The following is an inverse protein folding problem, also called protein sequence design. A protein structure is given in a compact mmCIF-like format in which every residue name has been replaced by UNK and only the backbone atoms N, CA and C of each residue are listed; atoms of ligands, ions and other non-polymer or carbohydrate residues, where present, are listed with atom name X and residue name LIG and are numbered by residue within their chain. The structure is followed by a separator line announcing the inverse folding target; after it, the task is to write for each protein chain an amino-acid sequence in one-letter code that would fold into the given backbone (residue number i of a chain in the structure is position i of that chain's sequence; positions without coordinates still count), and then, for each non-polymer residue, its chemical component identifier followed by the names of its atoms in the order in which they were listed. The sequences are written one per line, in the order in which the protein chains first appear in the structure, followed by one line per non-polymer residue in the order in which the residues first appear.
data_IF_802670448048
#
_entry.id   IF_802670448048
#
_cell.length_a   1.000
_cell.length_b   1.000
_cell.length_c   1.000
_cell.angle_alpha   90.00
_cell.angle_beta   90.00
_cell.angle_gamma   90.00
#
_symmetry.space_group_name_H-M   'P 1'
#
loop_
_entity.id
_entity.type
_entity.pdbx_description
1 polymer ?
#
# COMPACT_ATOMS: atom_id res chain seq x y z
N UNK A 1 15.94 -7.41 -13.68
CA UNK A 1 15.53 -7.73 -12.27
C UNK A 1 14.19 -6.63 -11.97
N UNK A 2 12.93 -7.32 -11.45
CA UNK A 2 11.54 -6.40 -11.37
C UNK A 2 11.51 -5.95 -10.11
N UNK A 3 11.35 -4.78 -10.37
CA UNK A 3 10.79 -3.51 -9.36
C UNK A 3 9.45 -3.98 -8.67
N UNK A 4 9.02 -3.54 -7.69
CA UNK A 4 7.60 -3.86 -7.17
C UNK A 4 7.64 -2.40 -5.99
N UNK A 5 6.51 -1.58 -6.16
CA UNK A 5 6.12 -0.79 -5.35
C UNK A 5 5.34 -1.29 -4.32
N UNK A 6 5.33 -1.01 -3.18
CA UNK A 6 4.48 -1.70 -1.95
C UNK A 6 3.91 -0.56 -0.76
N UNK A 7 2.89 0.06 -1.30
CA UNK A 7 2.48 0.67 -0.17
C UNK A 7 1.64 0.30 1.22
N UNK A 8 2.30 0.85 2.34
CA UNK A 8 1.86 0.56 3.73
C UNK A 8 2.72 -0.70 3.83
N UNK A 9 3.62 -0.62 3.63
CA UNK A 9 4.96 -1.40 3.65
C UNK A 9 5.35 -2.03 5.23
N UNK A 10 4.82 -0.92 6.03
CA UNK A 10 4.76 -1.49 7.58
C UNK A 10 3.68 -1.85 8.35
N UNK A 11 2.97 -2.13 7.47
CA UNK A 11 1.54 -2.86 8.29
C UNK A 11 2.03 -4.48 7.92
N UNK A 12 1.00 -5.43 8.34
CA UNK A 12 1.65 -6.93 8.52
C UNK A 12 1.65 -7.41 6.90
N UNK A 13 0.82 -6.96 6.03
CA UNK A 13 0.28 -7.36 4.80
C UNK A 13 2.04 -7.28 3.95
N UNK A 14 1.91 -5.74 4.17
CA UNK A 14 3.27 -5.55 3.58
C UNK A 14 4.75 -5.41 3.58
N UNK A 15 4.62 -5.56 5.29
CA UNK A 15 5.67 -6.75 5.26
C UNK A 15 5.97 -7.98 4.86
N UNK A 16 5.30 -8.82 5.12
CA UNK A 16 5.30 -10.44 4.15
C UNK A 16 5.13 -10.59 2.66
N UNK A 17 4.70 -9.35 2.01
CA UNK A 17 4.76 -9.51 0.63
C UNK A 17 5.74 -8.71 0.60
N UNK A 18 6.41 -8.25 1.10
CA UNK A 18 7.85 -7.60 0.66
C UNK A 18 8.73 -8.65 1.10
N UNK A 19 8.85 -9.45 1.94
CA UNK A 19 9.59 -10.72 2.10
C UNK A 19 9.37 -11.36 1.15
N UNK A 20 8.63 -12.02 0.50
CA UNK A 20 8.00 -12.65 -0.29
C UNK A 20 8.86 -12.17 -2.17
N UNK A 21 8.47 -10.93 -1.97
CA UNK A 21 9.04 -10.48 -3.42
C UNK A 21 10.64 -10.33 -2.59
N UNK A 22 11.05 -10.13 -2.09
CA UNK A 22 12.45 -10.21 -2.50
C UNK A 22 13.17 -11.21 -2.29
N UNK A 23 12.84 -12.20 -1.75
CA UNK A 23 12.69 -14.13 -2.09
C UNK A 23 12.50 -14.29 -3.57
N UNK A 24 11.70 -13.74 -4.50
CA UNK A 24 11.83 -13.81 -6.04
C UNK A 24 12.47 -13.01 -7.08
N UNK A 25 13.62 -12.36 -5.97
CA UNK A 25 14.73 -11.32 -6.25
C UNK A 25 14.00 -10.23 -6.92
N UNK A 26 13.10 -9.67 -6.64
CA UNK A 26 12.84 -8.16 -7.30
C UNK A 26 13.44 -7.11 -5.96
N UNK A 27 13.67 -6.25 -6.78
CA UNK A 27 13.99 -4.54 -6.19
C UNK A 27 12.73 -4.65 -5.45
N UNK A 28 13.05 -3.90 -4.09
CA UNK A 28 11.08 -3.88 -3.54
C UNK A 28 11.52 -2.42 -2.95
N UNK A 29 10.53 -1.12 -3.33
CA UNK A 29 10.21 -0.14 -2.77
C UNK A 29 8.96 0.14 -1.89
N UNK A 30 9.30 0.97 -0.37
CA UNK A 30 8.13 0.69 0.42
C UNK A 30 8.01 2.12 0.37
N UNK A 31 7.10 2.46 0.35
CA UNK A 31 6.00 3.33 0.70
C UNK A 31 5.54 3.54 1.88
N UNK A 32 5.76 4.63 2.81
CA UNK A 32 5.13 4.48 4.12
C UNK A 32 5.01 6.12 4.15
N UNK A 33 4.08 6.57 4.92
CA UNK A 33 3.99 8.10 5.63
C UNK A 33 4.96 8.68 6.51
N UNK A 34 5.42 9.88 6.00
CA UNK A 34 6.25 11.13 6.98
C UNK A 34 5.20 10.80 8.45
N UNK A 35 5.85 10.41 9.39
CA UNK A 35 5.96 10.20 10.69
C UNK A 35 7.07 10.70 11.50
N UNK A 36 7.06 11.05 12.81
CA UNK A 36 7.88 11.62 13.53
C UNK A 36 8.54 10.42 13.82
N UNK A 37 7.80 9.49 14.31
CA UNK A 37 8.90 7.59 14.65
C UNK A 37 8.43 7.08 13.79
N UNK A 38 9.19 6.57 12.28
CA UNK A 38 8.23 5.82 11.57
C UNK A 38 8.81 4.49 12.77
N UNK A 39 7.73 3.05 11.94
CA UNK A 39 8.02 1.95 13.08
C UNK A 39 7.92 0.99 11.77
N UNK A 40 9.12 0.35 11.76
CA UNK A 40 9.52 -0.83 10.94
C UNK A 40 9.63 -2.49 11.89
N UNK A 41 9.20 -2.70 12.93
CA UNK A 41 9.76 -3.40 13.88
C UNK A 41 9.45 -4.34 12.80
N UNK A 42 8.56 -4.98 12.12
CA UNK A 42 8.39 -6.11 11.15
C UNK A 42 9.30 -6.44 10.20
N UNK A 43 9.50 -5.22 9.44
CA UNK A 43 10.75 -5.79 8.55
C UNK A 43 11.41 -5.70 9.50
N UNK A 44 11.91 -5.67 10.31
CA UNK A 44 13.60 -5.87 11.61
C UNK A 44 13.50 -7.09 11.71
N UNK A 45 12.23 -7.47 12.28
CA UNK A 45 11.64 -9.23 12.49
C UNK A 45 11.69 -9.88 11.32
N UNK A 46 11.27 -9.34 10.18
CA UNK A 46 11.36 -9.76 9.13
C UNK A 46 12.86 -10.74 8.09
N UNK A 47 14.24 -9.97 8.68
CA UNK A 47 14.98 -9.91 8.30
C UNK A 47 15.04 -9.01 6.93
N UNK A 48 14.35 -7.92 6.41
CA UNK A 48 14.40 -7.21 5.37
C UNK A 48 14.15 -5.55 5.20
N UNK A 49 14.59 -5.28 6.11
CA UNK A 49 14.33 -4.01 6.57
C UNK A 49 15.60 -3.24 5.40
N UNK A 50 16.62 -4.06 5.33
CA UNK A 50 17.99 -3.70 4.85
C UNK A 50 18.14 -4.09 3.21
N UNK A 51 16.67 -4.76 2.75
CA UNK A 51 16.57 -5.05 1.68
C UNK A 51 15.68 -4.89 0.62
N UNK A 52 15.10 -3.25 1.47
CA UNK A 52 13.76 -2.45 0.95
C UNK A 52 14.10 -1.15 0.60
N UNK A 53 13.99 -0.53 -0.44
CA UNK A 53 14.12 0.97 -0.32
C UNK A 53 12.99 1.75 0.59
N UNK A 54 13.42 2.33 1.12
CA UNK A 54 12.03 3.28 1.77
C UNK A 54 11.92 4.82 1.06
N UNK A 55 10.44 4.93 0.68
CA UNK A 55 10.31 6.33 -0.06
C UNK A 55 9.07 6.62 0.99
N UNK A 56 9.53 8.09 1.31
CA UNK A 56 8.29 8.82 2.26
C UNK A 56 6.97 9.26 1.41
N UNK A 57 5.52 9.01 1.40
CA UNK A 57 4.36 9.18 0.84
C UNK A 57 3.28 9.39 0.79
N UNK A 58 2.40 10.19 0.48
CA UNK A 58 1.07 10.05 1.33
C UNK A 58 0.19 9.46 0.52
N UNK A 59 -1.09 8.52 0.60
CA UNK A 59 -1.93 8.19 -0.57
C UNK A 59 -3.31 9.77 -0.24
N UNK A 60 -3.03 10.78 0.66
CA UNK A 60 -3.70 11.98 0.39
C UNK A 60 -3.40 13.12 -0.48
N UNK A 61 -1.75 13.14 -0.89
CA UNK A 61 -1.06 13.43 -1.50
C UNK A 61 -0.52 13.32 -3.12
N UNK A 62 -0.99 13.71 -4.25
CA UNK A 62 -0.80 13.59 -5.32
C UNK A 62 0.27 13.68 -6.07
N UNK A 63 1.18 14.67 -5.58
CA UNK A 63 2.48 14.72 -5.74
C UNK A 63 3.11 14.00 -4.98
N UNK A 64 3.25 13.25 -4.05
CA UNK A 64 4.50 12.37 -3.17
C UNK A 64 3.79 10.91 -4.16
N UNK A 65 2.77 10.83 -4.20
CA UNK A 65 2.13 9.88 -5.31
C UNK A 65 3.11 9.78 -7.05
N UNK A 66 3.20 11.07 -7.19
CA UNK A 66 3.73 10.58 -8.55
C UNK A 66 5.02 10.91 -8.54
N UNK A 67 5.73 11.43 -7.11
CA UNK A 67 7.29 11.28 -7.22
C UNK A 67 7.95 9.91 -6.54
N UNK A 68 6.73 9.06 -5.46
CA UNK A 68 7.19 7.98 -5.39
C UNK A 68 7.03 7.01 -6.79
N UNK A 69 6.07 7.22 -7.50
CA UNK A 69 6.25 6.16 -8.63
C UNK A 69 7.33 6.57 -9.61
N UNK A 70 7.54 7.92 -10.01
CA UNK A 70 9.27 8.18 -10.40
C UNK A 70 10.02 7.42 -10.64
N UNK A 71 10.47 7.14 -8.92
CA UNK A 71 11.61 7.03 -8.33
C UNK A 71 11.53 5.56 -8.46
N UNK A 72 10.29 4.96 -7.81
CA UNK A 72 10.67 3.59 -7.41
C UNK A 72 10.48 2.74 -9.39
N UNK A 73 10.05 3.67 -10.39
CA UNK A 73 9.80 3.43 -11.89
C UNK A 73 9.37 1.38 -11.99
N UNK A 74 8.06 1.19 -10.84
CA UNK A 74 7.73 -0.24 -10.91
C UNK A 74 6.92 -0.78 -11.77
N UNK A 75 7.66 -2.33 -11.85
CA UNK A 75 6.66 -2.85 -12.84
C UNK A 75 5.49 -3.62 -12.38
N UNK A 76 5.11 -3.37 -10.88
CA UNK A 76 4.34 -4.10 -10.19
C UNK A 76 3.80 -3.04 -8.71
N UNK A 77 2.59 -2.62 -8.84
CA UNK A 77 2.30 -2.09 -7.74
C UNK A 77 1.21 -2.50 -6.49
N UNK A 78 1.57 -2.93 -5.49
CA UNK A 78 0.54 -3.36 -4.23
C UNK A 78 0.53 -2.30 -3.51
N UNK A 79 -1.06 -1.87 -3.59
CA UNK A 79 -1.60 -0.92 -2.77
C UNK A 79 -2.27 -1.75 -1.67
N UNK A 80 -1.52 -1.83 -0.10
CA UNK A 80 -2.01 -1.71 0.47
C UNK A 80 -2.20 -1.17 2.02
N UNK A 81 -2.00 -0.12 1.54
CA UNK A 81 -1.68 1.46 2.72
C UNK A 81 -3.15 1.84 2.82
N UNK A 82 -4.03 1.79 3.79
CA UNK A 82 -5.02 2.13 3.92
C UNK A 82 -5.12 2.44 5.82
N UNK A 83 -6.58 3.41 5.90
CA UNK A 83 -7.40 3.03 7.01
C UNK A 83 -8.00 2.00 6.89
N UNK A 84 -7.16 0.75 7.95
CA UNK A 84 -7.44 -0.27 7.92
C UNK A 84 -8.95 -1.24 9.14
N UNK A 85 -8.77 -0.18 10.03
CA UNK A 85 -9.69 -0.44 11.09
C UNK A 85 -11.04 -0.14 11.41
N UNK A 86 -11.87 -1.00 11.26
CA UNK A 86 -13.46 -0.98 11.25
C UNK A 86 -13.94 0.49 11.92
N UNK A 87 -13.55 -0.17 13.72
CA UNK A 87 -13.96 0.61 14.63
C UNK A 87 -13.73 2.26 14.00
N UNK A 88 -12.97 2.91 13.79
CA UNK A 88 -12.30 3.78 13.88
C UNK A 88 -13.01 4.54 11.89
N UNK A 89 -13.24 3.86 11.38
CA UNK A 89 -13.62 4.42 10.30
C UNK A 89 -15.14 4.86 10.76
N UNK A 90 -16.14 4.85 11.39
CA UNK A 90 -17.17 5.30 12.34
C UNK A 90 -16.82 6.92 13.01
N UNK A 91 -15.91 6.44 13.53
CA UNK A 91 -15.36 8.44 14.52
C UNK A 91 -14.52 8.87 12.99
N UNK A 92 -13.87 8.22 12.05
CA UNK A 92 -13.05 9.38 11.25
C UNK A 92 -13.90 8.70 9.73
N UNK A 93 -15.01 8.99 9.30
CA UNK A 93 -15.83 8.88 8.12
C UNK A 93 -14.69 9.25 6.56
N UNK A 94 -14.69 10.06 6.84
CA UNK A 94 -14.36 11.47 5.68
C UNK A 94 -12.71 10.81 5.78
N UNK A 95 -11.76 10.85 6.83
CA UNK A 95 -10.43 10.30 6.78
C UNK A 95 -10.51 8.98 6.31
N UNK A 96 -11.33 7.88 6.40
CA UNK A 96 -11.36 6.91 5.78
C UNK A 96 -12.03 6.58 4.57
N UNK A 97 -12.99 7.34 3.86
CA UNK A 97 -13.10 7.67 2.87
C UNK A 97 -11.61 8.25 1.88
N UNK A 98 -11.05 8.84 2.36
CA UNK A 98 -10.30 10.09 1.68
C UNK A 98 -8.70 8.96 1.13
N UNK A 99 -8.61 8.15 2.53
CA UNK A 99 -7.16 7.08 2.01
C UNK A 99 -7.70 5.77 1.77
N UNK A 100 -8.84 5.12 2.07
CA UNK A 100 -8.69 3.81 1.40
C UNK A 100 -10.39 3.85 0.27
N UNK A 101 -10.91 4.58 0.35
CA UNK A 101 -12.05 4.96 -0.77
C UNK A 101 -10.85 5.38 -2.29
N UNK A 102 -10.98 7.28 -2.09
CA UNK A 102 -10.06 7.94 -3.02
C UNK A 102 -8.51 8.06 -2.84
N UNK A 103 -8.11 7.73 -1.67
CA UNK A 103 -6.69 7.26 -2.26
C UNK A 103 -5.81 6.34 -3.72
N UNK A 104 -7.27 5.02 -3.56
CA UNK A 104 -6.93 4.16 -4.49
C UNK A 104 -6.75 4.81 -6.10
N UNK A 105 -7.77 5.86 -6.28
CA UNK A 105 -8.32 6.45 -7.44
C UNK A 105 -6.86 7.83 -7.79
N UNK A 106 -6.22 8.21 -6.41
CA UNK A 106 -5.03 9.12 -6.99
C UNK A 106 -4.61 8.34 -7.59
N UNK A 107 -3.62 7.16 -6.78
CA UNK A 107 -2.92 6.25 -7.16
C UNK A 107 -3.14 5.09 -8.52
N UNK A 108 -4.19 5.38 -8.83
CA UNK A 108 -4.41 4.23 -10.06
C UNK A 108 -4.55 5.90 -11.37
N UNK A 109 -4.78 6.75 -11.12
CA UNK A 109 -4.52 8.15 -11.90
C UNK A 109 -3.59 8.31 -12.30
N UNK A 110 -2.01 8.68 -11.40
CA UNK A 110 -0.89 8.73 -11.05
C UNK A 110 -0.26 7.23 -12.13
N UNK A 111 -0.28 6.09 -12.21
CA UNK A 111 -0.29 5.15 -12.61
C UNK A 111 -0.55 5.39 -14.07
N UNK A 112 -1.69 5.87 -14.84
CA UNK A 112 -2.16 5.94 -15.92
C UNK A 112 -1.26 7.09 -16.45
N UNK A 113 -1.08 8.27 -15.94
CA UNK A 113 -0.19 9.07 -16.30
C UNK A 113 0.96 8.67 -16.68
N UNK A 114 1.78 7.93 -15.55
CA UNK A 114 3.28 7.66 -15.62
C UNK A 114 3.44 6.48 -16.75
N UNK A 115 2.57 5.37 -16.41
CA UNK A 115 2.95 3.87 -17.10
C UNK A 115 1.30 3.15 -16.86
N UNK A 116 0.98 3.03 -17.96
CA UNK A 116 -0.55 1.93 -18.38
C UNK A 116 -0.04 0.54 -18.16
N UNK A 117 1.22 0.17 -18.39
CA UNK A 117 1.65 -1.53 -18.18
C UNK A 117 2.25 -1.77 -17.18
N UNK A 118 2.17 -0.59 -15.71
CA UNK A 118 2.10 -1.51 -14.43
C UNK A 118 1.42 -1.72 -13.83
N UNK A 119 1.51 -3.31 -13.54
CA UNK A 119 0.23 -4.38 -13.02
C UNK A 119 0.49 -3.65 -11.51
N UNK A 120 -1.08 -3.19 -11.53
CA UNK A 120 -1.76 -2.56 -10.03
C UNK A 120 -2.60 -4.01 -9.23
N UNK A 121 -2.33 -4.09 -7.97
CA UNK A 121 -3.02 -4.87 -6.64
C UNK A 121 -3.16 -4.28 -5.46
N UNK A 122 -5.14 -3.79 -5.84
CA UNK A 122 -5.34 -3.53 -4.56
C UNK A 122 -5.89 -4.37 -3.13
N UNK A 123 -5.69 -3.76 -2.32
CA UNK A 123 -6.10 -4.80 -0.89
C UNK A 123 -7.44 -4.08 -0.79
N UNK A 124 -8.21 -5.39 -1.45
CA UNK A 124 -10.03 -4.87 -0.83
C UNK A 124 -9.93 -6.10 0.16
N UNK A 125 -11.33 -6.28 0.82
CA UNK A 125 -11.88 -6.36 1.78
C UNK A 125 -12.86 -7.48 1.81
N UNK A 126 -13.02 -8.62 2.59
CA UNK A 126 -14.26 -9.21 2.76
C UNK A 126 -15.65 -8.65 3.32
N UNK A 127 -14.76 -7.49 4.18
CA UNK A 127 -15.89 -6.45 5.02
C UNK A 127 -16.69 -5.58 3.67
N UNK A 128 -16.19 -5.82 2.47
CA UNK A 128 -17.37 -5.04 1.23
C UNK A 128 -18.99 -5.79 1.38
N UNK A 129 -18.42 -6.82 1.94
CA UNK A 129 -19.99 -8.35 1.75
C UNK A 129 -20.63 -7.56 2.80
N UNK A 130 -20.46 -7.05 4.17
CA UNK A 130 -21.01 -6.42 5.73
C UNK A 130 -21.50 -8.24 6.11
N UNK A 131 -22.85 -7.80 6.14
CA UNK A 131 -23.64 -8.75 6.49
C UNK A 131 -24.28 -9.41 5.81
N UNK A 132 -23.49 -11.22 5.66
CA UNK A 132 -23.93 -11.74 4.61
C UNK A 132 -25.62 -12.56 5.50
N UNK A 133 -26.39 -12.00 4.94
CA UNK A 133 -27.91 -12.79 4.90
C UNK A 133 -27.90 -13.86 4.62
N UNK A 134 -26.83 -15.05 4.90
CA UNK A 134 -27.27 -15.94 4.66
C UNK A 134 -28.70 -16.62 5.39
N UNK A 135 -29.70 -16.17 4.91
CA UNK A 135 -31.16 -17.04 4.99
C UNK A 135 -30.62 -18.36 4.29
N UNK A 136 -30.55 -19.38 5.39
CA UNK A 136 -30.15 -20.89 4.88
C UNK A 136 -28.80 -21.34 5.33
N UNK A 137 -28.69 -21.75 6.45
CA UNK A 137 -29.57 -23.16 6.95
C UNK A 137 -29.43 -22.62 8.26
#
# INVERSE_FOLDING_TARGET
MKKALVTGITGQDGAYLAKLLVEKGYKVYGGHRKTSTPNYWRLHSLDIFNKVEFIPYDLLDSASISEILKISDPDEVYNTAAQSFVGTSFEQPLYTFDVTGSGVIRLLEEIKRLDKNIKFYQASSSEMYGIESSLIK
#
